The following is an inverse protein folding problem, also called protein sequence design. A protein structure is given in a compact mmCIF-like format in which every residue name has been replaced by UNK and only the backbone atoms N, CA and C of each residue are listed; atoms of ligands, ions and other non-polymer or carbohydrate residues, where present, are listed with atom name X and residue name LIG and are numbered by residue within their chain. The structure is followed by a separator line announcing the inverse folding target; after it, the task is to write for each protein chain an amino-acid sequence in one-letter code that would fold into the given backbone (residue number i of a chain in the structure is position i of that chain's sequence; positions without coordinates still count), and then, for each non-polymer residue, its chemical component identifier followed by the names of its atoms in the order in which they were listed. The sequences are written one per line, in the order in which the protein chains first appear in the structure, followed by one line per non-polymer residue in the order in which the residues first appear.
data_IF_772833336593
#
_entry.id   IF_772833336593
#
_cell.length_a   1.000
_cell.length_b   1.000
_cell.length_c   1.000
_cell.angle_alpha   90.00
_cell.angle_beta   90.00
_cell.angle_gamma   90.00
#
_symmetry.space_group_name_H-M   'P 1'
#
loop_
_entity.id
_entity.type
_entity.pdbx_description
1 polymer ?
#
# COMPACT_ATOMS: atom_id res chain seq x y z
N UNK A 1 -13.99 -87.96 13.09
CA UNK A 1 -15.00 -88.21 11.85
C UNK A 1 -15.91 -86.96 12.14
N UNK A 2 -15.89 -86.61 10.50
CA UNK A 2 -16.87 -85.61 10.29
C UNK A 2 -18.39 -85.51 10.53
N UNK A 3 -19.66 -84.70 10.64
CA UNK A 3 -20.12 -84.44 9.44
C UNK A 3 -20.84 -82.90 9.80
N UNK A 4 -20.62 -82.12 9.19
CA UNK A 4 -21.65 -80.72 8.97
C UNK A 4 -23.04 -81.10 9.05
N UNK A 5 -23.97 -79.67 9.54
CA UNK A 5 -25.10 -79.48 8.64
C UNK A 5 -25.67 -78.20 9.19
N UNK A 6 -25.35 -77.09 8.17
CA UNK A 6 -25.55 -75.98 7.68
C UNK A 6 -27.50 -75.79 8.18
N UNK A 7 -27.79 -74.62 8.75
CA UNK A 7 -29.00 -73.88 8.38
C UNK A 7 -29.30 -72.48 8.69
N UNK A 8 -29.50 -72.11 7.37
CA UNK A 8 -30.10 -70.63 7.17
C UNK A 8 -31.29 -69.93 7.40
N UNK A 9 -30.97 -68.63 8.03
CA UNK A 9 -31.74 -67.63 7.83
C UNK A 9 -32.03 -66.32 8.82
N UNK A 10 -32.74 -65.36 8.72
CA UNK A 10 -32.53 -64.49 7.34
C UNK A 10 -32.10 -62.59 7.85
N UNK A 11 -31.82 -62.32 6.91
CA UNK A 11 -31.21 -60.79 6.27
C UNK A 11 -32.81 -60.37 5.95
N UNK A 12 -33.19 -59.19 7.08
CA UNK A 12 -34.44 -58.57 6.21
C UNK A 12 -34.17 -57.02 7.08
N UNK A 13 -33.83 -56.01 6.29
CA UNK A 13 -34.37 -54.93 6.20
C UNK A 13 -34.72 -53.85 6.56
N UNK A 14 -33.59 -53.02 7.26
CA UNK A 14 -34.17 -51.52 7.74
C UNK A 14 -33.56 -50.69 6.88
N UNK A 15 -34.68 -49.88 5.56
CA UNK A 15 -33.85 -49.05 4.49
C UNK A 15 -33.84 -47.53 5.47
N UNK A 16 -32.51 -46.78 4.82
CA UNK A 16 -32.16 -45.45 4.86
C UNK A 16 -32.41 -44.27 6.03
N UNK A 17 -30.85 -44.37 6.43
CA UNK A 17 -30.95 -42.25 5.88
C UNK A 17 -29.41 -42.03 5.81
N UNK A 18 -29.43 -40.84 4.98
CA UNK A 18 -28.50 -40.34 4.31
C UNK A 18 -27.18 -39.89 5.03
N UNK A 19 -26.56 -39.87 3.20
CA UNK A 19 -25.39 -39.21 3.60
C UNK A 19 -25.94 -37.74 3.27
N UNK A 20 -24.55 -37.32 4.50
CA UNK A 20 -23.85 -35.58 4.27
C UNK A 20 -23.85 -35.44 5.59
N UNK A 21 -22.48 -35.52 5.83
CA UNK A 21 -21.27 -34.71 6.59
C UNK A 21 -19.95 -33.85 5.57
N UNK A 22 -20.71 -32.94 4.80
CA UNK A 22 -19.85 -32.14 4.06
C UNK A 22 -18.40 -32.04 4.68
N UNK A 23 -17.43 -32.22 3.87
CA UNK A 23 -16.31 -31.97 4.22
C UNK A 23 -16.04 -30.46 4.77
N UNK A 24 -15.97 -30.20 5.96
CA UNK A 24 -15.19 -28.76 6.48
C UNK A 24 -13.63 -28.54 6.27
N UNK A 25 -14.09 -28.45 4.73
CA UNK A 25 -12.31 -27.74 4.03
C UNK A 25 -13.09 -26.16 2.98
N UNK A 26 -14.21 -25.95 3.53
CA UNK A 26 -14.62 -24.63 3.26
C UNK A 26 -14.42 -23.38 4.06
N UNK A 27 -13.34 -22.62 3.12
CA UNK A 27 -12.98 -21.46 3.16
C UNK A 27 -12.36 -20.95 4.96
N UNK A 28 -11.02 -21.05 5.09
CA UNK A 28 -10.07 -20.19 5.52
C UNK A 28 -10.23 -19.14 4.92
N UNK A 29 -11.66 -18.23 4.83
CA UNK A 29 -11.29 -16.35 4.09
C UNK A 29 -10.02 -16.20 4.18
N UNK A 30 -9.28 -16.10 3.45
CA UNK A 30 -7.94 -15.05 3.04
C UNK A 30 -8.89 -13.86 3.60
N UNK A 31 -9.45 -13.71 5.45
CA UNK A 31 -8.88 -12.34 5.68
C UNK A 31 -7.76 -11.43 5.00
N UNK A 32 -8.25 -10.81 4.25
CA UNK A 32 -6.65 -10.04 3.47
C UNK A 32 -6.73 -8.95 4.75
N UNK A 33 -5.03 -9.14 5.15
CA UNK A 33 -4.86 -8.47 6.56
C UNK A 33 -4.75 -7.20 6.45
N UNK A 34 -5.52 -6.60 7.22
CA UNK A 34 -5.25 -5.01 7.13
C UNK A 34 -4.13 -4.14 7.14
N UNK A 35 -3.86 -3.73 5.92
CA UNK A 35 -2.42 -3.11 5.89
C UNK A 35 -1.78 -2.67 6.89
N UNK A 36 -0.62 -2.76 7.26
CA UNK A 36 0.05 -1.43 8.27
C UNK A 36 0.49 -0.42 7.84
N UNK A 37 -0.28 0.62 8.86
CA UNK A 37 0.32 1.77 8.75
C UNK A 37 1.70 2.17 7.63
N UNK A 38 3.02 1.10 8.22
CA UNK A 38 4.28 1.05 7.85
C UNK A 38 4.33 0.38 6.07
N UNK A 39 3.24 -0.12 5.58
CA UNK A 39 2.95 -0.98 4.47
C UNK A 39 2.64 0.39 3.79
N UNK A 40 1.08 0.85 4.55
CA UNK A 40 0.99 2.26 3.72
C UNK A 40 1.56 3.62 3.13
N UNK A 41 2.98 3.65 3.98
CA UNK A 41 3.73 5.11 3.74
C UNK A 41 4.75 4.70 2.89
N UNK A 42 4.99 2.90 3.06
CA UNK A 42 5.90 2.54 1.96
C UNK A 42 5.28 2.58 0.46
N UNK A 43 4.09 2.13 0.03
CA UNK A 43 2.98 1.93 -0.60
C UNK A 43 2.79 3.05 -1.41
N UNK A 44 2.62 4.17 -0.82
CA UNK A 44 2.68 5.78 -1.26
C UNK A 44 4.14 6.28 -1.89
N UNK A 45 5.39 6.00 -0.63
CA UNK A 45 6.49 6.31 -1.37
C UNK A 45 6.65 5.71 -2.66
N UNK A 46 6.67 4.41 -2.58
CA UNK A 46 6.97 4.23 -3.86
C UNK A 46 6.27 4.38 -5.02
N UNK A 47 4.53 5.22 -4.88
CA UNK A 47 4.33 5.59 -6.18
C UNK A 47 4.19 6.53 -6.19
N UNK A 48 4.59 7.78 -5.29
CA UNK A 48 5.14 8.64 -5.67
C UNK A 48 6.86 9.28 -6.45
N UNK A 49 7.68 8.40 -6.15
CA UNK A 49 8.91 8.33 -5.98
C UNK A 49 8.95 7.73 -7.09
N UNK A 50 7.97 6.39 -8.12
CA UNK A 50 8.24 5.82 -9.24
C UNK A 50 8.02 6.61 -10.72
N UNK A 51 6.85 7.60 -10.12
CA UNK A 51 6.12 8.64 -10.95
C UNK A 51 7.17 9.58 -11.19
N UNK A 52 8.25 10.38 -10.44
CA UNK A 52 9.39 11.57 -10.32
C UNK A 52 10.47 10.26 -11.10
N UNK A 53 10.53 9.51 -11.42
CA UNK A 53 11.65 8.49 -10.87
C UNK A 53 11.21 7.47 -12.96
N UNK A 54 10.70 7.61 -13.98
CA UNK A 54 9.87 6.40 -14.66
C UNK A 54 11.15 5.90 -15.39
N UNK A 55 12.44 6.35 -15.64
CA UNK A 55 13.60 5.23 -15.50
C UNK A 55 13.95 4.26 -15.11
N UNK A 56 13.84 4.39 -13.59
CA UNK A 56 13.45 3.12 -13.06
C UNK A 56 12.94 1.89 -14.04
N UNK A 57 11.52 2.18 -14.24
CA UNK A 57 10.41 1.37 -14.91
C UNK A 57 9.93 0.56 -13.43
N UNK A 58 9.51 1.54 -12.59
CA UNK A 58 9.18 0.14 -11.17
C UNK A 58 9.95 -1.09 -10.87
N UNK A 59 11.52 -1.31 -10.97
CA UNK A 59 12.74 -1.80 -10.70
C UNK A 59 13.03 -1.66 -9.39
N UNK A 60 12.85 -2.93 -8.52
CA UNK A 60 13.48 -2.72 -7.18
C UNK A 60 14.99 -1.99 -7.48
N UNK A 61 14.81 -1.54 -6.19
CA UNK A 61 16.29 -0.54 -6.00
C UNK A 61 17.36 -1.44 -5.20
N UNK A 62 18.56 -1.07 -5.89
CA UNK A 62 19.60 -2.51 -5.93
C UNK A 62 20.31 -1.05 -5.09
N UNK A 63 21.46 -2.31 -4.66
CA UNK A 63 22.78 -1.49 -3.36
C UNK A 63 23.30 -0.80 -4.50
N UNK A 64 23.67 -0.43 -5.55
CA UNK A 64 24.28 0.43 -6.40
C UNK A 64 23.49 1.70 -6.99
N UNK A 65 21.96 1.70 -6.59
CA UNK A 65 21.38 2.96 -6.66
C UNK A 65 21.41 4.17 -5.41
N UNK A 66 22.28 3.99 -4.99
CA UNK A 66 22.31 5.42 -3.68
C UNK A 66 21.59 6.55 -3.83
N UNK A 67 21.74 7.26 -4.84
CA UNK A 67 21.35 8.52 -4.67
C UNK A 67 19.27 8.66 -4.76
N UNK A 68 18.67 7.70 -5.39
CA UNK A 68 17.66 7.17 -5.59
C UNK A 68 16.95 6.39 -3.74
N UNK A 69 17.91 5.77 -3.09
CA UNK A 69 17.53 4.89 -2.26
C UNK A 69 17.43 6.30 -1.58
N UNK A 70 18.34 7.53 -1.50
CA UNK A 70 18.32 8.41 -0.64
C UNK A 70 17.39 9.65 -0.93
N UNK A 71 16.77 9.13 -1.99
CA UNK A 71 15.88 9.94 -2.27
C UNK A 71 14.60 9.49 -1.53
N UNK A 72 14.72 8.30 -2.38
CA UNK A 72 13.11 7.45 -1.72
C UNK A 72 13.12 7.35 -0.14
N UNK A 73 14.18 7.48 0.78
CA UNK A 73 14.34 7.82 2.22
C UNK A 73 13.53 9.11 2.49
N UNK A 74 14.45 10.22 2.19
CA UNK A 74 13.83 11.20 2.13
C UNK A 74 12.17 11.85 1.98
N UNK A 75 11.65 11.08 1.07
CA UNK A 75 10.35 10.83 0.83
C UNK A 75 9.80 10.36 1.69
N UNK A 76 9.99 8.90 1.97
CA UNK A 76 9.20 8.56 3.32
C UNK A 76 9.34 9.13 4.58
N UNK A 77 10.43 9.83 4.95
CA UNK A 77 10.23 10.39 5.83
C UNK A 77 9.34 11.60 5.68
N UNK A 78 9.28 12.44 4.65
CA UNK A 78 8.47 13.29 4.30
C UNK A 78 6.76 12.90 4.72
N UNK A 79 6.31 11.76 4.23
CA UNK A 79 5.06 10.99 3.99
C UNK A 79 4.78 10.37 5.07
N UNK A 80 5.85 9.74 6.28
CA UNK A 80 5.07 9.06 7.34
C UNK A 80 4.05 10.00 7.93
N UNK A 81 4.96 10.99 8.61
CA UNK A 81 3.76 11.89 9.45
C UNK A 81 1.97 11.86 9.12
N UNK A 82 2.24 12.34 7.83
CA UNK A 82 1.25 12.36 6.90
C UNK A 82 0.12 11.48 6.71
N UNK A 83 0.75 10.15 6.75
CA UNK A 83 -0.40 8.95 7.46
C UNK A 83 -1.17 8.82 8.31
N UNK A 84 -2.52 9.00 7.96
CA UNK A 84 -3.45 8.37 9.51
C UNK A 84 -4.52 7.78 9.34
N UNK A 85 -4.86 7.10 10.29
CA UNK A 85 -6.31 6.16 10.10
C UNK A 85 -7.06 6.68 8.99
N UNK A 86 -7.97 6.40 7.94
CA UNK A 86 -8.96 6.94 7.18
C UNK A 86 -10.14 7.38 7.96
N UNK A 87 -10.09 7.21 9.16
CA UNK A 87 -11.58 7.60 9.80
C UNK A 87 -11.18 8.97 10.68
N UNK A 88 -10.20 9.30 10.78
CA UNK A 88 -9.65 11.02 11.12
C UNK A 88 -9.88 11.78 9.53
N UNK A 89 -9.32 10.83 8.52
CA UNK A 89 -9.16 12.26 7.34
C UNK A 89 -10.36 12.23 6.86
N UNK A 90 -11.33 10.83 6.09
CA UNK A 90 -12.12 10.82 5.32
C UNK A 90 -13.24 11.08 6.11
N UNK A 91 -14.22 12.24 4.91
CA UNK A 91 -15.33 13.17 5.54
C UNK A 91 -16.50 11.52 5.29
N UNK A 92 -17.03 10.95 5.99
CA UNK A 92 -17.74 9.43 6.27
C UNK A 92 -17.38 8.61 5.76
N UNK A 93 -16.47 8.36 6.53
CA UNK A 93 -15.63 7.07 5.99
C UNK A 93 -16.87 5.77 6.23
N UNK A 94 -16.90 4.67 5.47
CA UNK A 94 -17.61 3.62 5.78
C UNK A 94 -17.57 2.70 7.01
N UNK A 95 -19.12 2.27 7.30
CA UNK A 95 -19.22 1.60 8.47
C UNK A 95 -17.91 0.30 8.36
N UNK A 96 -17.08 0.16 8.88
CA UNK A 96 -16.22 -1.02 8.86
C UNK A 96 -15.09 -0.29 8.15
N UNK A 97 -14.86 0.73 7.37
CA UNK A 97 -13.59 1.16 6.57
C UNK A 97 -12.38 1.22 7.77
N UNK A 98 -11.48 0.30 6.94
CA UNK A 98 -10.21 -0.08 8.58
C UNK A 98 -9.11 0.40 7.07
N UNK A 99 -8.25 1.10 7.23
CA UNK A 99 -7.03 1.68 6.38
C UNK A 99 -6.40 3.11 6.90
N UNK A 100 -5.44 3.55 6.02
CA UNK A 100 -4.53 4.14 6.38
C UNK A 100 -4.64 5.23 4.88
N UNK A 101 -4.72 6.65 5.24
CA UNK A 101 -4.61 7.42 4.24
C UNK A 101 -3.92 8.81 4.60
N UNK A 102 -3.68 9.44 3.07
CA UNK A 102 -2.66 10.75 3.33
C UNK A 102 -3.42 11.68 3.84
N UNK A 103 -2.76 12.84 4.35
CA UNK A 103 -3.49 13.73 4.71
C UNK A 103 -2.65 15.51 4.81
N UNK A 104 -2.95 16.05 4.97
CA UNK A 104 -1.90 17.44 5.46
C UNK A 104 -1.73 17.67 7.04
N UNK A 105 -0.84 18.47 7.46
CA UNK A 105 -0.61 18.08 8.67
C UNK A 105 -0.29 20.00 9.01
N UNK A 106 -0.20 20.19 10.57
CA UNK A 106 0.20 21.30 10.98
C UNK A 106 -0.54 22.74 10.37
N UNK A 107 -1.54 22.23 9.54
CA UNK A 107 -2.63 23.09 9.05
C UNK A 107 -2.56 23.12 7.46
N UNK A 108 -1.80 22.89 7.16
CA UNK A 108 -0.96 22.98 5.72
C UNK A 108 -2.31 22.62 5.06
N UNK A 109 -2.45 23.65 3.49
CA UNK A 109 -2.74 23.30 2.68
C UNK A 109 -2.31 21.75 1.95
N UNK A 110 -3.26 21.22 0.75
CA UNK A 110 -2.30 20.19 -0.09
C UNK A 110 -1.03 20.67 -0.75
N UNK A 111 -2.14 21.56 -1.25
CA UNK A 111 -0.50 22.66 -1.76
C UNK A 111 0.48 22.88 -1.52
N UNK A 112 0.37 23.52 -0.11
CA UNK A 112 1.53 23.44 0.46
C UNK A 112 2.61 21.94 0.42
N UNK A 113 1.41 21.09 0.88
CA UNK A 113 1.74 19.55 0.93
C UNK A 113 2.78 18.75 -0.03
N UNK A 114 2.28 19.34 -1.38
CA UNK A 114 2.85 18.49 -2.73
C UNK A 114 4.44 19.79 -2.84
N UNK A 115 4.50 21.17 -2.59
CA UNK A 115 5.37 21.86 -2.60
C UNK A 115 6.38 21.26 -1.97
N UNK A 116 5.86 20.51 -0.24
CA UNK A 116 7.35 20.38 0.21
C UNK A 116 7.44 18.69 -0.21
N UNK A 117 6.62 18.03 -0.60
CA UNK A 117 6.60 16.80 -1.15
C UNK A 117 8.09 16.86 -2.46
N UNK A 118 7.90 18.08 -3.33
CA UNK A 118 8.51 18.40 -4.69
C UNK A 118 9.95 18.62 -4.25
N UNK A 119 10.22 20.07 -3.11
CA UNK A 119 11.15 20.13 -2.29
C UNK A 119 11.87 18.94 -1.77
N UNK A 120 11.34 18.30 -1.46
CA UNK A 120 12.20 17.00 -0.76
C UNK A 120 13.14 15.97 -1.68
N UNK A 121 12.11 16.01 -2.94
CA UNK A 121 12.98 15.37 -4.10
C UNK A 121 13.84 16.42 -4.81
N UNK A 122 13.47 17.83 -4.86
CA UNK A 122 14.46 18.29 -5.66
C UNK A 122 15.99 18.47 -4.76
N UNK A 123 15.54 19.02 -3.41
CA UNK A 123 16.72 19.12 -2.64
C UNK A 123 17.91 17.53 -2.34
N UNK A 124 16.92 16.49 -2.48
CA UNK A 124 17.51 15.04 -2.13
C UNK A 124 18.76 15.03 -3.65
N UNK A 125 18.46 15.52 -4.71
CA UNK A 125 19.04 15.43 -6.26
C UNK A 125 19.85 17.16 -5.72
N UNK A 126 19.96 17.74 -5.36
CA UNK A 126 20.78 18.93 -5.40
C UNK A 126 21.24 19.74 -3.84
N UNK A 127 21.57 18.85 -3.04
CA UNK A 127 21.73 18.48 -1.44
C UNK A 127 22.80 20.05 -1.54
N UNK A 128 23.49 20.64 -2.29
CA UNK A 128 24.53 21.72 -1.97
C UNK A 128 23.12 23.29 -1.95
N UNK A 129 21.98 22.81 -2.38
CA UNK A 129 21.11 23.72 -2.03
C UNK A 129 20.30 23.36 -1.35
N UNK A 130 20.40 22.71 -0.49
CA UNK A 130 19.25 22.05 0.86
C UNK A 130 18.72 23.08 1.11
N UNK A 131 17.34 23.77 1.25
CA UNK A 131 16.84 24.28 1.81
C UNK A 131 16.79 26.08 1.18
N UNK A 132 17.34 26.28 -0.04
CA UNK A 132 17.56 27.87 -0.59
C UNK A 132 16.46 27.92 -1.52
N UNK A 133 15.56 28.77 -1.23
CA UNK A 133 15.22 29.27 -2.73
C UNK A 133 14.95 29.32 -4.02
N UNK A 134 14.92 28.67 -4.69
CA UNK A 134 15.80 28.61 -5.94
C UNK A 134 15.43 29.69 -6.74
N UNK A 135 16.44 30.21 -7.19
CA UNK A 135 16.90 31.48 -7.66
C UNK A 135 15.94 31.63 -8.99
N UNK A 136 15.20 32.83 -8.97
CA UNK A 136 14.24 33.43 -9.93
C UNK A 136 14.67 33.30 -11.27
N UNK A 137 15.83 33.57 -11.70
CA UNK A 137 16.87 33.37 -13.00
C UNK A 137 17.43 31.92 -13.10
N UNK A 138 16.98 30.58 -12.18
CA UNK A 138 17.51 29.64 -12.30
C UNK A 138 16.35 28.72 -13.38
N UNK A 139 16.25 29.03 -14.72
CA UNK A 139 14.93 28.31 -15.33
C UNK A 139 15.60 27.03 -15.26
N UNK A 140 16.10 26.30 -14.95
CA UNK A 140 16.53 24.80 -15.40
C UNK A 140 16.00 23.71 -13.85
N UNK A 141 16.25 24.82 -12.73
CA UNK A 141 15.63 24.64 -11.62
C UNK A 141 14.43 24.64 -11.39
N UNK A 142 14.23 25.68 -11.92
CA UNK A 142 12.20 25.87 -11.68
C UNK A 142 11.72 25.20 -12.52
N UNK A 143 11.89 24.82 -14.10
CA UNK A 143 11.66 23.40 -14.71
C UNK A 143 11.82 22.08 -14.01
N UNK A 144 12.57 21.49 -13.58
CA UNK A 144 13.08 20.68 -12.95
C UNK A 144 11.86 20.50 -11.53
N UNK A 145 11.64 21.17 -10.66
CA UNK A 145 10.91 21.11 -9.20
C UNK A 145 9.82 21.55 -10.00
N UNK A 146 8.97 22.04 -10.83
CA UNK A 146 7.76 22.33 -11.37
C UNK A 146 7.60 20.82 -11.94
N UNK A 147 8.03 20.00 -12.69
CA UNK A 147 7.94 18.53 -12.92
C UNK A 147 7.83 17.52 -12.01
N UNK A 148 8.52 17.62 -11.30
CA UNK A 148 8.60 17.19 -9.71
C UNK A 148 7.10 17.27 -9.34
N UNK A 149 6.73 18.21 -8.70
CA UNK A 149 5.72 18.84 -8.69
C UNK A 149 4.28 18.43 -9.52
N UNK A 150 4.47 18.35 -10.24
CA UNK A 150 3.35 18.25 -11.39
C UNK A 150 2.67 16.62 -10.74
N UNK A 151 3.73 15.72 -10.97
CA UNK A 151 3.82 14.09 -11.07
C UNK A 151 3.43 13.73 -9.85
N UNK A 152 3.52 14.46 -8.34
CA UNK A 152 3.37 14.55 -6.83
C UNK A 152 1.87 14.29 -6.64
N UNK A 153 0.99 15.24 -7.55
CA UNK A 153 -0.23 15.26 -7.34
C UNK A 153 -0.94 13.92 -7.41
N UNK A 154 -1.79 13.99 -5.76
CA UNK A 154 -3.04 12.93 -5.81
C UNK A 154 -3.88 13.44 -5.42
N UNK A 155 -5.06 12.73 -5.74
CA UNK A 155 -6.64 13.34 -5.86
C UNK A 155 -6.88 12.63 -4.45
N UNK A 156 -7.30 12.77 -3.36
CA UNK A 156 -7.47 12.31 -2.18
C UNK A 156 -9.10 11.37 -2.13
N UNK A 157 -9.09 10.51 -1.20
CA UNK A 157 -10.09 9.36 -0.59
C UNK A 157 -10.52 8.79 -2.24
N UNK A 158 -10.39 7.56 -2.09
CA UNK A 158 -10.61 6.21 -3.28
C UNK A 158 -9.56 6.29 -4.49
N UNK A 159 -8.19 5.94 -4.58
CA UNK A 159 -7.69 5.17 -5.11
C UNK A 159 -8.19 3.79 -5.44
#
# INVERSE_FOLDING_TARGET
MPIDSLSIKPVSRFLMICALAIALVVGGANLAKAESREQAVDRLTDFLFYKVNPQLNNRKLQAGDREYINEWQKLCEAIDPRIKPAQEVCYRPEPGETGWEFTTINGETYEQTYDRLADTIFYSRHPQRSGQQIPKNDRISISEWSAIRQEMFLSNCGL
#
